data_IF_376577355695
#
_entry.id   IF_376577355695
#
_cell.length_a   1.000
_cell.length_b   1.000
_cell.length_c   1.000
_cell.angle_alpha   90.00
_cell.angle_beta   90.00
_cell.angle_gamma   90.00
#
_symmetry.space_group_name_H-M   'P 1'
#
loop_
_entity.id
_entity.type
_entity.pdbx_description
1 polymer ?
#
# COMPACT_ATOMS: atom_id res chain seq x y z
N UNK A 1 -1.76 5.66 -30.15
CA UNK A 1 -1.04 5.38 -28.86
C UNK A 1 -1.53 6.98 -27.66
N UNK A 2 -1.77 6.43 -26.45
CA UNK A 2 -1.27 7.56 -25.04
C UNK A 2 -0.20 8.34 -25.48
N UNK A 3 -0.46 9.74 -25.32
CA UNK A 3 1.26 10.01 -24.91
C UNK A 3 1.11 9.87 -23.42
N UNK A 4 2.65 10.31 -23.00
CA UNK A 4 3.10 10.49 -21.45
C UNK A 4 2.04 11.39 -20.33
N UNK A 5 1.61 12.54 -21.14
CA UNK A 5 1.03 13.56 -20.43
C UNK A 5 -0.46 13.04 -20.11
N UNK A 6 -0.76 12.02 -21.18
CA UNK A 6 -2.03 11.26 -21.11
C UNK A 6 -1.54 9.92 -20.11
N UNK A 7 -1.04 9.25 -19.93
CA UNK A 7 -0.66 8.12 -19.31
C UNK A 7 -0.80 8.95 -17.96
N UNK A 8 -0.15 10.18 -17.57
CA UNK A 8 -0.21 10.30 -16.17
C UNK A 8 -1.62 10.91 -15.54
N UNK A 9 -1.61 11.53 -16.30
CA UNK A 9 -3.28 11.84 -16.43
C UNK A 9 -4.35 10.98 -15.97
N UNK A 10 -4.11 9.52 -16.62
CA UNK A 10 -4.89 8.47 -16.07
C UNK A 10 -4.52 7.78 -14.91
N UNK A 11 -3.36 7.55 -14.66
CA UNK A 11 -2.78 7.19 -13.45
C UNK A 11 -3.08 8.09 -12.21
N UNK A 12 -3.00 8.89 -12.48
CA UNK A 12 -3.58 10.13 -11.43
C UNK A 12 -4.57 9.96 -11.00
N UNK A 13 -5.72 9.50 -11.98
CA UNK A 13 -7.52 9.42 -11.81
C UNK A 13 -7.75 7.93 -10.82
N UNK A 14 -6.69 7.19 -12.06
CA UNK A 14 -7.23 5.69 -11.29
C UNK A 14 -6.75 5.62 -9.67
N UNK A 15 -5.44 6.48 -9.61
CA UNK A 15 -4.99 6.21 -8.41
C UNK A 15 -5.82 7.46 -7.57
N UNK A 16 -6.65 8.26 -7.71
CA UNK A 16 -6.96 9.21 -7.04
C UNK A 16 -8.77 8.40 -6.84
N UNK A 17 -9.31 7.67 -7.54
CA UNK A 17 -10.81 6.77 -7.40
C UNK A 17 -10.25 5.70 -6.55
N UNK A 18 -9.01 5.17 -6.44
CA UNK A 18 -9.00 3.81 -5.41
C UNK A 18 -8.56 4.17 -4.17
N UNK A 19 -7.82 5.52 -4.64
CA UNK A 19 -7.45 5.79 -2.92
C UNK A 19 -8.13 6.19 -1.68
N UNK A 20 -9.58 6.24 -1.99
CA UNK A 20 -10.47 6.15 -0.47
C UNK A 20 -10.99 4.92 0.36
N UNK A 21 -11.22 3.47 -0.63
CA UNK A 21 -11.12 2.32 -0.37
C UNK A 21 -9.73 1.85 0.54
N UNK A 22 -8.47 2.12 -0.10
CA UNK A 22 -7.17 1.87 0.46
C UNK A 22 -6.96 2.36 1.95
N UNK A 23 -7.32 3.83 1.99
CA UNK A 23 -7.01 4.45 3.53
C UNK A 23 -8.00 4.54 4.49
N UNK A 24 -9.62 4.10 3.89
CA UNK A 24 -10.36 3.43 4.85
C UNK A 24 -9.61 1.71 5.35
N UNK A 25 -9.15 1.26 4.58
CA UNK A 25 -9.14 -0.35 5.05
C UNK A 25 -7.65 -0.08 6.31
N UNK A 26 -7.10 1.03 6.13
CA UNK A 26 -5.55 1.47 6.77
C UNK A 26 -6.03 1.90 7.91
N UNK A 27 -7.40 2.61 8.08
CA UNK A 27 -8.20 3.27 9.08
C UNK A 27 -8.43 2.05 9.95
N UNK A 28 -9.05 1.70 9.43
CA UNK A 28 -10.08 0.79 9.55
C UNK A 28 -8.84 -0.02 10.93
N UNK A 29 -8.15 -0.88 10.16
CA UNK A 29 -7.09 -1.61 11.05
C UNK A 29 -6.11 -0.88 12.38
N UNK A 30 -6.18 0.58 12.08
CA UNK A 30 -5.39 1.14 12.86
C UNK A 30 -6.43 1.82 14.47
N UNK A 31 -7.56 1.43 14.18
CA UNK A 31 -8.66 2.11 15.18
C UNK A 31 -9.34 0.83 15.50
N UNK A 32 -9.64 -0.43 14.99
CA UNK A 32 -10.44 -1.69 15.31
C UNK A 32 -9.09 -2.64 15.12
N UNK A 33 -8.03 -2.63 15.60
CA UNK A 33 -6.73 -3.42 16.08
C UNK A 33 -7.31 -4.94 15.69
N UNK A 34 -7.81 -5.82 15.04
CA UNK A 34 -8.03 -7.39 15.53
C UNK A 34 -7.41 -8.01 14.08
N UNK A 35 -7.77 -9.63 14.12
CA UNK A 35 -7.29 -10.16 12.77
C UNK A 35 -7.89 -9.47 11.56
N UNK A 36 -9.55 -9.55 11.28
CA UNK A 36 -10.14 -8.69 9.96
C UNK A 36 -10.08 -7.83 9.50
N UNK A 37 -9.70 -6.37 10.58
CA UNK A 37 -9.27 -5.41 10.02
C UNK A 37 -7.80 -5.45 9.81
N UNK A 38 -7.15 -6.20 10.35
CA UNK A 38 -5.56 -6.57 9.29
C UNK A 38 -5.97 -7.30 8.06
N UNK A 39 -6.36 -8.18 7.97
CA UNK A 39 -7.00 -8.96 6.94
C UNK A 39 -7.47 -7.69 5.32
N UNK A 40 -8.47 -7.03 5.92
CA UNK A 40 -9.13 -6.11 4.98
C UNK A 40 -7.81 -4.94 4.60
N UNK A 41 -6.90 -4.70 5.45
CA UNK A 41 -6.01 -3.81 5.02
C UNK A 41 -4.63 -4.16 4.13
N UNK A 42 -4.24 -5.59 5.00
CA UNK A 42 -3.31 -6.62 3.80
C UNK A 42 -3.79 -6.42 2.37
N UNK A 43 -5.49 -6.72 2.52
CA UNK A 43 -5.97 -7.32 0.93
C UNK A 43 -6.19 -5.60 0.05
N UNK A 44 -6.41 -5.17 0.42
CA UNK A 44 -6.38 -3.49 0.03
C UNK A 44 -5.02 -2.94 -0.17
N UNK A 45 -3.94 -3.26 0.42
CA UNK A 45 -2.41 -3.12 0.29
C UNK A 45 -1.68 -3.76 -1.11
N UNK A 46 -2.30 -5.02 -1.12
CA UNK A 46 -2.13 -6.23 -2.14
C UNK A 46 -2.69 -5.56 -3.71
N UNK A 47 -3.60 -5.23 -3.60
CA UNK A 47 -4.43 -4.33 -4.91
C UNK A 47 -3.41 -3.12 -5.40
N UNK A 48 -3.44 -2.09 -4.58
CA UNK A 48 -2.92 -1.08 -4.52
C UNK A 48 -1.31 -1.45 -4.98
N UNK A 49 -0.61 -1.76 -4.02
CA UNK A 49 0.88 -2.64 -5.06
C UNK A 49 1.17 -3.56 -6.32
N UNK A 50 -0.09 -4.19 -6.52
CA UNK A 50 0.22 -4.63 -7.82
C UNK A 50 -0.83 -3.99 -8.69
N UNK A 51 -1.49 -3.05 -8.66
CA UNK A 51 -1.40 -2.00 -9.69
C UNK A 51 -0.45 -0.87 -9.67
N UNK A 52 0.41 -0.42 -8.82
CA UNK A 52 1.32 0.11 -8.74
C UNK A 52 2.89 0.01 -9.30
N UNK A 53 3.14 -1.64 -9.20
CA UNK A 53 4.01 -2.56 -10.11
C UNK A 53 3.30 -2.10 -11.55
N UNK A 54 2.01 -2.76 -12.21
CA UNK A 54 2.02 -2.52 -13.51
C UNK A 54 2.13 -0.81 -13.66
N UNK A 55 1.88 0.25 -13.26
CA UNK A 55 1.95 1.51 -13.97
C UNK A 55 3.36 1.73 -13.92
N UNK A 56 4.27 1.61 -13.27
CA UNK A 56 5.81 1.38 -12.75
C UNK A 56 6.38 0.50 -14.32
N UNK A 57 5.94 -0.71 -14.61
CA UNK A 57 5.76 -1.30 -15.85
C UNK A 57 5.61 -0.56 -17.12
N UNK A 58 4.34 0.22 -17.02
CA UNK A 58 3.74 0.58 -18.19
C UNK A 58 4.61 2.06 -18.42
N UNK A 59 5.07 2.60 -17.36
CA UNK A 59 6.16 3.96 -17.22
C UNK A 59 7.34 3.83 -18.32
N UNK A 60 7.57 2.64 -18.21
CA UNK A 60 8.92 2.29 -18.85
C UNK A 60 8.55 2.30 -20.45
N UNK A 61 7.79 3.29 -21.35
CA UNK A 61 7.22 3.31 -22.73
C UNK A 61 7.62 4.53 -23.12
N UNK A 62 7.75 5.28 -21.74
CA UNK A 62 7.41 6.93 -22.06
C UNK A 62 8.99 7.16 -21.26
N UNK A 63 9.82 6.08 -21.14
CA UNK A 63 11.11 6.50 -21.12
C UNK A 63 12.01 7.69 -22.21
N UNK A 64 12.70 9.00 -22.44
CA UNK A 64 13.39 9.66 -23.04
C UNK A 64 12.30 10.35 -23.85
N UNK A 65 10.77 9.86 -23.88
CA UNK A 65 9.93 10.96 -25.09
C UNK A 65 9.77 11.98 -24.34
N UNK A 66 9.20 13.23 -25.33
CA UNK A 66 9.06 14.55 -24.80
C UNK A 66 7.83 14.21 -23.99
N UNK A 67 7.46 15.24 -22.76
CA UNK A 67 6.55 15.05 -21.97
C UNK A 67 6.50 16.72 -20.91
N UNK A 68 5.65 16.98 -20.28
CA UNK A 68 5.53 18.41 -19.61
C UNK A 68 6.33 17.73 -18.01
N UNK A 69 7.00 19.14 -17.83
CA UNK A 69 7.89 19.15 -16.61
C UNK A 69 7.18 18.73 -15.53
N UNK A 70 5.60 18.55 -15.35
CA UNK A 70 5.23 17.92 -14.08
C UNK A 70 5.08 16.46 -14.30
N UNK A 71 4.43 15.86 -15.88
CA UNK A 71 4.65 14.63 -16.13
C UNK A 71 5.97 13.65 -15.95
N UNK A 72 6.89 14.24 -15.92
CA UNK A 72 8.66 14.10 -15.89
C UNK A 72 8.10 14.16 -14.34
N UNK A 73 8.12 14.73 -13.27
CA UNK A 73 8.20 14.92 -11.94
C UNK A 73 7.36 13.86 -11.73
N UNK A 74 5.99 13.30 -12.27
CA UNK A 74 4.85 12.18 -11.37
C UNK A 74 5.48 11.06 -11.80
N UNK A 75 6.45 10.76 -13.15
CA UNK A 75 6.49 9.22 -13.51
C UNK A 75 8.18 8.68 -12.75
N UNK A 76 9.02 10.07 -12.20
CA UNK A 76 9.71 9.74 -11.20
C UNK A 76 9.45 9.36 -9.77
N UNK A 77 7.99 9.61 -9.28
CA UNK A 77 7.77 9.80 -7.85
C UNK A 77 6.75 8.73 -7.95
N UNK A 78 6.19 8.21 -9.34
CA UNK A 78 5.72 6.54 -9.28
C UNK A 78 6.60 5.51 -8.66
N UNK A 79 7.88 5.66 -9.38
CA UNK A 79 9.10 4.67 -8.93
C UNK A 79 9.42 4.43 -7.29
N UNK A 80 9.09 5.80 -6.95
CA UNK A 80 9.33 6.29 -5.09
C UNK A 80 8.16 5.96 -3.96
N UNK A 81 7.17 5.59 -4.83
CA UNK A 81 5.88 5.83 -3.89
C UNK A 81 5.81 4.77 -2.97
N UNK A 82 6.29 3.49 -2.65
CA UNK A 82 5.99 2.37 -1.90
C UNK A 82 7.96 2.33 -1.17
N UNK A 83 7.46 2.11 0.15
CA UNK A 83 8.59 1.48 0.63
C UNK A 83 9.07 0.16 1.07
N UNK A 84 7.95 -0.38 0.47
CA UNK A 84 7.98 -2.11 0.77
C UNK A 84 7.91 -2.25 -0.85
N UNK A 85 8.97 -2.25 -1.92
CA UNK A 85 8.87 -2.52 -3.25
C UNK A 85 7.67 -4.07 -3.47
N UNK A 86 6.77 -3.91 -4.03
CA UNK A 86 5.78 -5.31 -4.68
C UNK A 86 6.59 -6.18 -5.46
N UNK A 87 6.43 -7.74 -4.44
CA UNK A 87 7.43 -8.91 -5.44
C UNK A 87 6.43 -9.01 -6.60
N UNK A 88 7.56 -9.47 -7.49
CA UNK A 88 6.57 -9.70 -9.01
C UNK A 88 5.61 -11.37 -8.85
N UNK A 89 6.16 -11.53 -8.09
CA UNK A 89 5.26 -13.17 -7.18
C UNK A 89 3.73 -12.58 -6.63
N UNK A 90 2.81 -12.98 -7.07
CA UNK A 90 1.90 -12.87 -6.50
C UNK A 90 1.52 -13.11 -4.91
N UNK A 91 1.76 -14.73 -4.60
CA UNK A 91 1.92 -15.11 -3.68
C UNK A 91 2.81 -14.33 -2.46
N UNK A 92 4.22 -14.36 -2.99
CA UNK A 92 5.13 -13.05 -2.30
C UNK A 92 4.28 -12.21 -1.70
N UNK A 93 3.87 -11.25 -2.64
CA UNK A 93 3.07 -9.82 -2.48
C UNK A 93 2.08 -10.19 -1.57
N UNK A 94 1.40 -11.09 -1.82
CA UNK A 94 0.27 -11.46 -0.31
C UNK A 94 0.68 -11.36 1.35
N UNK A 95 1.51 -12.51 1.12
CA UNK A 95 2.43 -12.79 2.09
C UNK A 95 3.20 -11.96 2.76
N UNK A 96 3.47 -10.83 1.90
CA UNK A 96 4.55 -9.59 2.48
C UNK A 96 3.38 -8.35 2.92
N UNK A 97 2.02 -8.19 2.74
CA UNK A 97 1.60 -7.42 3.25
C UNK A 97 0.66 -7.45 4.05
N UNK A 98 0.14 -9.18 3.82
CA UNK A 98 0.22 -9.75 5.40
C UNK A 98 0.89 -9.57 6.72
N UNK A 99 1.72 -9.73 6.07
CA UNK A 99 3.33 -9.67 7.03
C UNK A 99 3.63 -8.14 7.93
N UNK A 100 2.91 -6.95 7.00
CA UNK A 100 3.20 -5.71 6.94
C UNK A 100 2.08 -5.74 8.07
N UNK A 101 0.41 -6.02 7.94
CA UNK A 101 -0.27 -5.71 8.55
C UNK A 101 -0.57 -6.08 9.80
N UNK A 102 -0.46 -7.78 9.87
CA UNK A 102 0.22 -7.94 11.06
C UNK A 102 1.08 -8.04 12.15
N UNK A 103 2.40 -7.18 12.08
CA UNK A 103 3.24 -6.04 12.35
C UNK A 103 2.94 -5.21 13.19
N UNK A 104 2.11 -4.37 12.32
CA UNK A 104 0.85 -2.82 12.36
C UNK A 104 -0.04 -3.34 13.45
N UNK A 105 -0.35 -4.64 13.41
CA UNK A 105 -1.21 -5.07 14.41
C UNK A 105 -1.13 -5.43 15.95
N UNK A 106 0.17 -6.29 15.55
CA UNK A 106 1.08 -6.81 17.03
C UNK A 106 1.16 -5.17 17.64
N UNK A 107 2.38 -4.37 16.80
CA UNK A 107 2.65 -3.46 18.02
C UNK A 107 2.00 -2.28 18.33
N UNK A 108 0.42 -2.36 17.60
CA UNK A 108 -0.34 -1.66 18.04
C UNK A 108 -1.04 -2.11 19.12
N UNK A 109 -1.21 -3.56 18.93
CA UNK A 109 -2.23 -4.33 20.08
C UNK A 109 -1.55 -4.64 22.06
N UNK A 110 0.10 -4.26 21.37
CA UNK A 110 0.71 -4.97 22.53
C UNK A 110 0.20 -4.40 23.51
N UNK A 111 0.11 -5.11 24.47
CA UNK A 111 -0.12 -4.85 26.10
C UNK A 111 1.24 -5.73 27.04
N UNK A 112 0.88 -4.93 28.08
CA UNK A 112 2.33 -5.76 29.18
C UNK A 112 1.63 -5.86 30.35
N UNK A 113 1.56 -7.08 30.94
CA UNK A 113 1.12 -7.53 32.09
C UNK A 113 1.51 -7.66 33.36
N UNK A 114 1.76 -7.28 34.38
CA UNK A 114 2.20 -8.03 35.61
C UNK A 114 1.23 -8.26 36.67
N UNK A 115 2.06 -9.37 37.32
CA UNK A 115 1.50 -10.47 38.16
C UNK A 115 1.07 -11.95 37.63
N UNK A 116 0.48 -12.76 38.63
CA UNK A 116 -0.18 -13.93 38.03
C UNK A 116 -1.38 -14.46 38.71
N UNK A 117 -1.81 -15.32 38.03
CA UNK A 117 -3.42 -15.77 38.25
C UNK A 117 -4.09 -14.82 38.63
N UNK A 118 -5.09 -14.29 39.12
CA UNK A 118 -6.07 -13.36 39.92
C UNK A 118 -5.61 -12.15 39.68
N UNK A 119 -3.99 -11.69 40.03
CA UNK A 119 -3.40 -10.18 40.05
C UNK A 119 -3.27 -9.88 39.23
N UNK A 120 -3.41 -10.62 38.03
CA UNK A 120 -2.87 -10.21 36.66
C UNK A 120 -3.45 -9.21 35.84
N UNK A 121 -2.22 -8.14 36.15
CA UNK A 121 -2.91 -6.73 35.37
C UNK A 121 -2.24 -6.18 34.14
N UNK A 122 -3.04 -5.75 33.17
CA UNK A 122 -1.91 -5.95 31.71
C UNK A 122 -2.59 -4.09 31.27
N UNK A 123 -1.59 -3.16 30.66
CA UNK A 123 -1.78 -2.30 30.40
C UNK A 123 -1.17 -2.22 29.29
#
# INVERSE_FOLDING_TARGET
DESADQFVARISAEYKAAYPELTAAQWLSSTYINGDSQLLAAKANERSLAQLDRWIEQSKQYAGTPMSADSARALQLLKLMSALPAPRDPAKLAELTRIAAKMEGDYGAASYCVGDGEQRRCR
#
